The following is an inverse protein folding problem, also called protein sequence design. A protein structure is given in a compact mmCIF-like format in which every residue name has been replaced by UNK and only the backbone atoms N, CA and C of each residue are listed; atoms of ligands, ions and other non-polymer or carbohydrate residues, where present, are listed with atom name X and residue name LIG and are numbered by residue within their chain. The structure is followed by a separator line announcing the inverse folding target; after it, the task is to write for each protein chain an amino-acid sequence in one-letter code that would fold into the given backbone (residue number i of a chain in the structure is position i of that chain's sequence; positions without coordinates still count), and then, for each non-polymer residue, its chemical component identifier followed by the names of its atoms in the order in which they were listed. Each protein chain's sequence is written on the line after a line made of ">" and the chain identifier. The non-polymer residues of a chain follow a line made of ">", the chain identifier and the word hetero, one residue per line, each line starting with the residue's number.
data_IF_450266978783
#
_entry.id   IF_450266978783
#
_cell.length_a   1.000
_cell.length_b   1.000
_cell.length_c   1.000
_cell.angle_alpha   90.00
_cell.angle_beta   90.00
_cell.angle_gamma   90.00
#
_symmetry.space_group_name_H-M   'P 1'
#
loop_
_entity.id
_entity.type
_entity.pdbx_description
1 polymer ?
#
# COMPACT_ATOMS: atom_id res chain seq x y z
N UNK A 1 47.51 -64.60 52.58
CA UNK A 1 46.38 -63.91 52.50
C UNK A 1 46.71 -62.67 51.97
N UNK A 2 47.46 -61.95 51.46
CA UNK A 2 47.48 -60.75 50.66
C UNK A 2 46.79 -60.84 49.07
N UNK A 3 46.90 -61.88 48.76
CA UNK A 3 46.37 -61.82 47.36
C UNK A 3 44.70 -61.64 47.11
N UNK A 4 43.77 -62.36 48.28
CA UNK A 4 42.59 -61.94 48.50
C UNK A 4 42.38 -60.01 48.53
N UNK A 5 43.14 -59.80 49.62
CA UNK A 5 42.60 -58.21 50.07
C UNK A 5 43.31 -57.19 48.47
N UNK A 6 44.19 -57.47 47.65
CA UNK A 6 44.39 -56.70 47.03
C UNK A 6 43.50 -57.33 45.27
N UNK A 7 43.32 -58.46 45.43
CA UNK A 7 42.00 -58.60 44.84
C UNK A 7 40.77 -58.04 44.38
N UNK A 8 39.99 -57.56 46.22
CA UNK A 8 38.93 -57.10 46.29
C UNK A 8 39.40 -55.56 45.92
N UNK A 9 40.12 -54.73 46.65
CA UNK A 9 40.54 -53.60 46.13
C UNK A 9 40.78 -53.41 44.63
N UNK A 10 40.98 -54.40 43.95
CA UNK A 10 40.77 -54.10 42.16
C UNK A 10 39.47 -54.07 41.66
N UNK A 11 38.91 -54.85 41.98
CA UNK A 11 37.27 -55.18 42.36
C UNK A 11 36.88 -53.70 42.80
N UNK A 12 36.99 -53.00 43.68
CA UNK A 12 36.16 -52.45 44.60
C UNK A 12 36.63 -50.96 43.61
N UNK A 13 38.40 -50.81 42.76
CA UNK A 13 38.31 -48.97 42.32
C UNK A 13 37.67 -49.32 40.50
N UNK A 14 37.88 -50.51 39.95
CA UNK A 14 36.95 -50.87 39.09
C UNK A 14 35.50 -51.20 38.97
N UNK A 15 35.01 -51.09 40.60
CA UNK A 15 33.22 -50.92 40.39
C UNK A 15 33.33 -49.27 40.34
N UNK A 16 34.17 -48.66 41.45
CA UNK A 16 34.01 -47.31 41.37
C UNK A 16 34.46 -45.82 39.86
N UNK A 17 35.20 -47.00 39.25
CA UNK A 17 35.42 -45.97 37.78
C UNK A 17 34.51 -46.37 36.93
N UNK A 18 33.42 -47.71 36.98
CA UNK A 18 32.51 -47.98 36.17
C UNK A 18 31.22 -47.04 36.89
N UNK A 19 31.10 -47.06 38.42
CA UNK A 19 29.90 -45.86 38.79
C UNK A 19 30.22 -44.48 38.45
N UNK A 20 31.75 -44.19 38.30
CA UNK A 20 31.79 -42.49 37.45
C UNK A 20 31.34 -42.39 36.25
N UNK A 21 31.78 -43.28 35.62
CA UNK A 21 31.90 -43.32 34.61
C UNK A 21 30.16 -43.13 33.99
N UNK A 22 29.52 -44.25 34.58
CA UNK A 22 28.20 -43.87 34.18
C UNK A 22 27.37 -42.89 34.32
N UNK A 23 27.63 -42.04 36.15
CA UNK A 23 26.92 -40.92 36.42
C UNK A 23 27.70 -39.75 35.06
N UNK A 24 28.92 -39.54 34.66
CA UNK A 24 29.18 -38.82 33.68
C UNK A 24 28.31 -38.84 31.90
N UNK A 25 28.17 -40.28 32.30
CA UNK A 25 27.43 -40.10 30.88
C UNK A 25 25.90 -40.02 30.72
N UNK A 26 25.16 -40.50 32.50
CA UNK A 26 23.76 -39.60 32.60
C UNK A 26 23.86 -37.84 32.59
N UNK A 27 25.02 -37.38 33.22
CA UNK A 27 25.36 -36.18 32.96
C UNK A 27 25.28 -35.82 31.82
N UNK A 28 25.95 -36.24 30.97
CA UNK A 28 25.89 -36.33 29.44
C UNK A 28 24.59 -36.24 28.63
N UNK A 29 24.17 -37.07 28.74
CA UNK A 29 22.73 -37.12 28.55
C UNK A 29 21.78 -36.27 28.72
N UNK A 30 21.89 -35.71 30.04
CA UNK A 30 20.79 -34.77 30.48
C UNK A 30 21.56 -33.16 30.19
N UNK A 31 22.92 -33.32 29.55
CA UNK A 31 22.68 -31.76 29.27
C UNK A 31 22.68 -31.66 27.41
N UNK A 32 22.74 -32.96 26.80
CA UNK A 32 22.28 -32.91 25.61
C UNK A 32 20.63 -32.77 25.42
N UNK A 33 20.41 -33.34 26.34
CA UNK A 33 18.88 -33.28 26.67
C UNK A 33 18.54 -31.95 26.76
N UNK A 34 18.65 -31.05 27.61
CA UNK A 34 18.68 -29.32 27.92
C UNK A 34 18.81 -28.78 26.61
N UNK A 35 20.39 -28.82 25.92
CA UNK A 35 20.21 -28.33 24.67
C UNK A 35 19.33 -28.62 23.53
N UNK A 36 18.42 -29.68 23.29
CA UNK A 36 17.52 -30.08 22.28
C UNK A 36 16.65 -29.15 22.64
N UNK A 37 16.36 -29.47 23.49
CA UNK A 37 14.72 -28.39 24.42
C UNK A 37 14.79 -26.69 24.14
N UNK A 38 16.05 -26.57 24.44
CA UNK A 38 16.53 -25.40 24.33
C UNK A 38 16.23 -24.57 22.76
N UNK A 39 16.99 -25.17 21.71
CA UNK A 39 16.86 -25.31 20.56
C UNK A 39 15.28 -25.37 19.76
N UNK A 40 14.38 -26.44 20.34
CA UNK A 40 13.11 -26.69 20.06
C UNK A 40 12.44 -25.31 20.57
N UNK A 41 12.65 -24.58 22.01
CA UNK A 41 12.24 -23.50 22.61
C UNK A 41 12.44 -21.95 21.01
N UNK A 42 13.97 -22.59 20.56
CA UNK A 42 14.14 -21.10 19.71
C UNK A 42 13.60 -21.22 18.69
N UNK A 43 13.54 -22.12 17.75
CA UNK A 43 12.73 -22.72 16.83
C UNK A 43 11.28 -22.24 16.83
N UNK A 44 10.21 -22.95 17.98
CA UNK A 44 9.02 -22.17 18.37
C UNK A 44 8.85 -20.90 18.59
N UNK A 45 9.58 -20.01 18.87
CA UNK A 45 10.00 -18.63 19.30
C UNK A 45 10.10 -18.06 17.81
N UNK A 46 10.84 -18.66 16.38
CA UNK A 46 11.06 -17.99 15.79
C UNK A 46 9.53 -18.45 14.56
N UNK A 47 9.05 -19.34 14.39
CA UNK A 47 8.37 -19.70 14.07
C UNK A 47 7.18 -18.70 14.49
N UNK A 48 6.68 -18.61 15.24
CA UNK A 48 5.86 -17.64 16.25
C UNK A 48 5.96 -16.26 15.79
N UNK A 49 7.10 -15.36 15.44
CA UNK A 49 7.14 -14.41 15.06
C UNK A 49 7.51 -14.30 13.87
N UNK A 50 7.80 -15.36 12.74
CA UNK A 50 7.42 -15.37 11.61
C UNK A 50 6.18 -15.65 11.22
N UNK A 51 5.28 -16.11 11.66
CA UNK A 51 3.60 -15.92 11.48
C UNK A 51 2.88 -14.72 11.95
N UNK A 52 3.49 -14.17 13.30
CA UNK A 52 3.24 -12.43 13.02
C UNK A 52 3.39 -11.71 11.93
N UNK A 53 4.66 -11.44 11.62
CA UNK A 53 5.34 -10.85 10.39
C UNK A 53 4.48 -11.49 9.25
N UNK A 54 4.26 -12.47 9.02
CA UNK A 54 2.97 -13.39 7.62
C UNK A 54 1.64 -12.38 7.88
N UNK A 55 0.90 -12.59 9.43
CA UNK A 55 0.08 -11.98 9.60
C UNK A 55 -0.24 -10.74 9.35
N UNK A 56 0.81 -9.94 9.56
CA UNK A 56 1.26 -8.15 9.57
C UNK A 56 1.11 -8.19 7.88
N UNK A 57 1.67 -8.58 7.01
CA UNK A 57 2.47 -8.77 5.54
C UNK A 57 1.09 -8.87 5.24
N UNK A 58 0.38 -9.88 4.94
CA UNK A 58 -1.12 -10.45 4.69
C UNK A 58 -1.75 -9.59 5.21
N UNK A 59 -1.96 -8.47 6.40
CA UNK A 59 -2.87 -6.82 6.48
C UNK A 59 -2.56 -6.28 5.53
N UNK A 60 -1.48 -5.80 5.43
CA UNK A 60 -0.80 -5.26 4.11
C UNK A 60 -1.13 -5.57 2.36
N UNK A 61 -0.88 -6.87 2.53
CA UNK A 61 -0.81 -7.47 1.46
C UNK A 61 -2.35 -7.89 0.21
N UNK A 62 -3.40 -8.59 1.29
CA UNK A 62 -4.75 -8.45 1.29
C UNK A 62 -4.72 -7.31 0.03
N UNK A 63 -5.51 -7.68 -1.40
CA UNK A 63 -5.58 -6.16 -2.25
C UNK A 63 -7.14 -6.35 -1.27
N UNK A 64 -7.14 -5.02 -0.66
CA UNK A 64 -8.12 -4.21 -0.24
C UNK A 64 -8.82 -3.48 -1.37
N UNK A 65 -9.18 -4.45 -2.25
CA UNK A 65 -9.85 -3.96 -3.46
C UNK A 65 -11.35 -3.97 -2.69
N UNK A 66 -11.14 -3.51 -1.84
CA UNK A 66 -12.99 -2.27 -1.63
C UNK A 66 -13.47 -2.49 -3.10
N UNK A 67 -13.81 -3.48 -3.64
CA UNK A 67 -14.50 -3.45 -4.95
C UNK A 67 -15.70 -2.13 -5.00
N UNK A 68 -14.64 -1.62 -6.12
CA UNK A 68 -15.53 -0.01 -6.50
C UNK A 68 -16.91 -0.46 -6.94
N UNK A 69 -18.18 -0.95 -6.01
CA UNK A 69 -19.77 -0.91 -6.13
C UNK A 69 -19.47 0.91 -6.54
N UNK A 70 -19.47 1.83 -6.17
CA UNK A 70 -19.19 3.16 -6.46
C UNK A 70 -18.79 3.73 -8.07
N UNK A 71 -18.30 3.16 -8.69
CA UNK A 71 -18.29 3.72 -10.28
C UNK A 71 -18.47 2.24 -11.30
N UNK A 72 -19.90 1.67 -10.83
CA UNK A 72 -20.41 0.61 -11.93
C UNK A 72 -21.38 1.16 -13.35
N UNK A 73 -20.81 2.16 -13.55
CA UNK A 73 -21.45 2.96 -14.61
C UNK A 73 -21.17 3.81 -15.64
N UNK A 74 -19.46 4.17 -14.98
CA UNK A 74 -19.03 5.22 -15.76
C UNK A 74 -18.17 4.45 -16.92
N UNK A 75 -18.70 4.76 -18.37
CA UNK A 75 -18.43 4.36 -19.49
C UNK A 75 -17.04 3.70 -19.42
N UNK A 76 -17.02 2.82 -19.44
CA UNK A 76 -15.22 1.86 -19.39
C UNK A 76 -14.39 1.96 -21.04
N UNK A 77 -14.42 3.34 -20.54
CA UNK A 77 -13.27 4.01 -22.08
C UNK A 77 -11.88 3.02 -21.62
N UNK A 78 -12.03 1.84 -23.11
CA UNK A 78 -10.32 1.43 -22.54
C UNK A 78 -9.55 2.37 -23.69
N UNK A 79 -8.64 2.93 -22.23
CA UNK A 79 -7.35 3.88 -22.63
C UNK A 79 -6.23 3.47 -23.36
N UNK A 80 -5.94 1.80 -23.26
CA UNK A 80 -4.93 1.08 -23.38
C UNK A 80 -4.41 1.52 -24.71
N UNK A 81 -5.25 1.76 -25.78
CA UNK A 81 -4.95 1.78 -27.34
C UNK A 81 -4.32 3.12 -27.45
N UNK A 82 -4.76 4.04 -26.78
CA UNK A 82 -4.48 5.61 -26.69
C UNK A 82 -2.89 5.46 -26.13
N UNK A 83 -2.69 5.47 -25.30
CA UNK A 83 -1.88 4.65 -24.10
C UNK A 83 -0.52 4.44 -24.98
N UNK A 84 -0.70 3.10 -26.17
CA UNK A 84 0.13 2.48 -27.37
C UNK A 84 -0.06 3.44 -28.31
N UNK A 85 -1.14 4.28 -28.74
CA UNK A 85 -0.76 4.84 -29.67
C UNK A 85 0.39 6.37 -28.75
N UNK A 86 0.52 6.93 -27.95
CA UNK A 86 1.45 7.85 -27.70
C UNK A 86 3.09 7.00 -27.27
N UNK A 87 2.90 5.94 -27.24
CA UNK A 87 4.34 4.81 -27.49
C UNK A 87 5.10 5.10 -28.75
N UNK A 88 4.16 5.03 -29.91
CA UNK A 88 4.67 4.19 -30.93
C UNK A 88 5.52 5.45 -31.30
N UNK A 89 6.40 4.98 -32.34
CA UNK A 89 7.45 5.00 -33.24
C UNK A 89 6.80 6.08 -34.51
N UNK A 90 5.38 5.60 -35.18
CA UNK A 90 4.78 6.68 -36.05
C UNK A 90 4.32 7.83 -34.83
N UNK A 91 4.89 9.07 -36.15
CA UNK A 91 4.41 10.23 -35.61
C UNK A 91 2.84 10.59 -35.54
N UNK A 92 2.42 10.04 -36.74
CA UNK A 92 0.68 10.45 -36.84
C UNK A 92 0.11 9.56 -35.95
N UNK A 93 -0.06 8.50 -35.88
CA UNK A 93 -0.12 7.97 -34.27
C UNK A 93 -0.18 8.68 -32.94
N UNK A 94 1.18 8.91 -32.53
CA UNK A 94 0.97 9.79 -31.30
C UNK A 94 0.57 11.29 -31.45
N UNK A 95 -0.02 11.82 -32.47
CA UNK A 95 -0.58 12.94 -32.23
C UNK A 95 -2.18 12.34 -32.55
N UNK A 96 -2.60 11.80 -33.31
CA UNK A 96 -3.88 11.17 -32.75
C UNK A 96 -4.16 10.99 -31.45
N UNK A 97 -3.38 10.17 -30.95
CA UNK A 97 -3.87 9.53 -29.19
C UNK A 97 -3.58 10.77 -28.38
N UNK A 98 -3.03 11.88 -29.03
CA UNK A 98 -2.61 13.01 -27.48
C UNK A 98 -3.51 13.63 -28.26
N UNK A 99 -4.35 13.95 -29.12
CA UNK A 99 -5.79 14.78 -29.23
C UNK A 99 -6.69 14.27 -28.30
N UNK A 100 -7.01 12.35 -28.97
CA UNK A 100 -7.68 11.84 -27.98
C UNK A 100 -7.96 11.69 -26.33
N UNK A 101 -5.95 12.35 -25.91
CA UNK A 101 -5.99 12.54 -24.64
C UNK A 101 -6.39 13.84 -24.32
N UNK A 102 -5.63 14.62 -24.84
CA UNK A 102 -6.67 16.25 -24.52
C UNK A 102 -7.56 16.30 -24.38
N UNK A 103 -8.83 15.63 -25.61
CA UNK A 103 -10.21 15.36 -25.33
C UNK A 103 -11.09 14.92 -24.35
N UNK A 104 -10.67 13.29 -23.62
CA UNK A 104 -10.47 12.96 -22.38
C UNK A 104 -10.66 13.81 -21.56
N UNK A 105 -9.34 14.68 -21.18
CA UNK A 105 -9.35 15.66 -20.21
C UNK A 105 -9.03 14.85 -19.12
N UNK A 106 -9.89 15.46 -18.14
CA UNK A 106 -10.11 14.62 -16.55
C UNK A 106 -10.61 13.69 -16.23
N UNK A 107 -11.53 12.76 -17.67
CA UNK A 107 -12.10 11.57 -17.75
C UNK A 107 -11.11 10.34 -17.77
N UNK A 108 -9.69 11.07 -18.31
CA UNK A 108 -9.13 10.11 -18.56
C UNK A 108 -8.42 9.29 -16.79
N UNK A 109 -8.23 10.23 -16.33
CA UNK A 109 -7.57 10.25 -14.76
C UNK A 109 -8.56 8.47 -14.49
N UNK A 110 -9.77 7.92 -14.35
CA UNK A 110 -9.86 7.22 -13.65
C UNK A 110 -9.47 5.44 -14.39
N UNK A 111 -9.65 5.67 -16.08
CA UNK A 111 -9.27 4.78 -16.43
C UNK A 111 -7.74 5.04 -16.35
N UNK A 112 -7.03 5.50 -16.41
CA UNK A 112 -5.85 5.94 -16.10
C UNK A 112 -5.39 4.86 -14.86
N UNK A 113 -5.51 5.20 -13.69
CA UNK A 113 -5.26 4.63 -12.65
C UNK A 113 -5.80 3.39 -12.46
N UNK A 114 -6.87 2.72 -12.65
CA UNK A 114 -7.55 1.15 -13.22
C UNK A 114 -6.16 0.37 -14.06
N UNK A 115 -5.65 1.49 -14.97
CA UNK A 115 -4.57 0.37 -15.87
C UNK A 115 -3.25 0.69 -14.67
N UNK A 116 -3.25 1.15 -14.39
CA UNK A 116 -1.78 1.24 -13.28
C UNK A 116 -2.11 0.45 -12.60
N UNK A 117 -3.20 0.16 -11.58
CA UNK A 117 -3.80 -0.75 -10.64
C UNK A 117 -4.08 -1.88 -11.32
N UNK A 118 -4.45 -2.53 -12.49
CA UNK A 118 -4.39 -3.73 -12.77
C UNK A 118 -2.61 -4.29 -13.82
N UNK A 119 -2.07 -2.91 -13.95
CA UNK A 119 -0.82 -3.70 -14.81
C UNK A 119 0.36 -4.17 -13.24
N UNK A 120 0.23 -3.02 -12.30
CA UNK A 120 0.57 -3.57 -10.94
C UNK A 120 0.13 -4.88 -10.41
N UNK A 121 -0.67 -5.23 -10.38
CA UNK A 121 -1.19 -6.57 -9.58
C UNK A 121 -0.86 -7.82 -10.72
N UNK A 122 -1.02 -7.41 -11.98
CA UNK A 122 -0.07 -8.46 -13.13
C UNK A 122 1.40 -8.79 -12.85
N UNK A 123 2.21 -7.14 -12.82
CA UNK A 123 3.80 -7.38 -12.69
C UNK A 123 3.79 -8.25 -11.21
N UNK A 124 3.27 -8.10 -10.04
CA UNK A 124 3.23 -8.98 -8.47
C UNK A 124 3.47 -10.34 -8.97
N UNK A 125 2.08 -10.32 -9.61
CA UNK A 125 2.02 -11.79 -10.40
C UNK A 125 3.34 -12.70 -11.05
N UNK A 126 4.01 -11.99 -12.03
CA UNK A 126 4.69 -12.64 -12.71
C UNK A 126 5.75 -12.24 -11.65
N UNK A 127 6.12 -11.48 -10.82
CA UNK A 127 7.81 -11.23 -10.13
C UNK A 127 7.42 -12.75 -9.46
N UNK A 128 6.28 -13.11 -8.18
CA UNK A 128 6.32 -13.91 -8.07
C UNK A 128 6.90 -15.10 -8.53
N UNK A 129 6.24 -15.60 -9.75
CA UNK A 129 6.39 -16.69 -10.59
C UNK A 129 7.66 -16.67 -10.68
N UNK A 130 8.35 -15.31 -11.25
CA UNK A 130 10.08 -15.35 -11.74
C UNK A 130 10.95 -16.10 -10.14
N UNK A 131 10.39 -15.53 -9.09
CA UNK A 131 10.93 -15.72 -7.62
C UNK A 131 11.29 -16.99 -7.56
N UNK A 132 9.80 -17.74 -7.37
CA UNK A 132 9.58 -19.16 -7.44
C UNK A 132 10.23 -20.06 -8.51
N UNK A 133 10.06 -20.12 -9.63
CA UNK A 133 11.21 -20.32 -10.97
C UNK A 133 12.43 -20.26 -10.41
N UNK A 134 13.24 -18.95 -10.15
CA UNK A 134 14.60 -18.33 -9.74
C UNK A 134 15.21 -19.52 -8.70
N UNK A 135 14.09 -19.48 -7.48
CA UNK A 135 14.34 -20.62 -6.15
C UNK A 135 14.30 -21.80 -6.46
N UNK A 136 13.49 -22.63 -7.46
CA UNK A 136 13.17 -23.69 -7.98
C UNK A 136 14.74 -24.08 -9.20
N UNK A 137 15.22 -23.22 -10.07
CA UNK A 137 15.99 -23.19 -10.55
C UNK A 137 17.50 -23.31 -9.66
N UNK A 138 17.92 -22.52 -8.68
CA UNK A 138 18.67 -22.44 -7.59
C UNK A 138 19.06 -23.80 -6.90
N UNK A 139 17.72 -24.34 -6.23
CA UNK A 139 17.65 -25.39 -5.26
C UNK A 139 18.14 -26.75 -6.11
N UNK A 140 17.81 -26.93 -7.47
CA UNK A 140 18.12 -27.82 -8.58
C UNK A 140 19.93 -28.14 -8.60
N UNK A 141 20.11 -26.92 -9.13
CA UNK A 141 21.54 -26.66 -8.94
C UNK A 141 22.29 -26.62 -7.38
N UNK A 142 21.92 -26.41 -6.41
CA UNK A 142 22.45 -26.76 -5.37
C UNK A 142 22.54 -28.82 -5.07
N UNK A 143 20.87 -29.32 -5.27
CA UNK A 143 20.96 -30.73 -5.36
C UNK A 143 22.11 -31.13 -6.52
N UNK A 144 21.96 -31.01 -7.33
CA UNK A 144 23.57 -31.07 -8.44
C UNK A 144 24.43 -31.01 -7.83
N UNK A 145 25.06 -30.14 -7.55
CA UNK A 145 26.30 -30.23 -6.42
C UNK A 145 26.66 -30.84 -5.24
N UNK A 146 25.41 -31.13 -4.84
CA UNK A 146 25.24 -32.13 -3.31
C UNK A 146 25.56 -33.54 -3.36
N UNK A 147 24.83 -33.49 -4.65
CA UNK A 147 24.95 -35.36 -5.15
C UNK A 147 25.90 -35.70 -5.92
N UNK A 148 26.95 -36.29 -5.71
CA UNK A 148 27.86 -37.08 -6.11
C UNK A 148 29.00 -36.72 -7.39
N UNK A 149 29.59 -35.40 -6.84
CA UNK A 149 30.62 -35.29 -7.46
C UNK A 149 30.79 -35.03 -9.49
N UNK A 150 30.28 -36.22 -10.21
CA UNK A 150 30.42 -36.64 -11.17
C UNK A 150 29.07 -35.95 -12.34
N UNK A 151 28.24 -35.25 -11.81
CA UNK A 151 26.79 -34.98 -12.08
C UNK A 151 26.95 -33.59 -12.65
N UNK A 152 27.52 -32.66 -11.84
CA UNK A 152 28.06 -31.50 -12.00
C UNK A 152 28.92 -30.66 -13.57
N UNK A 153 29.72 -32.13 -13.66
CA UNK A 153 31.10 -31.80 -13.99
C UNK A 153 30.55 -32.41 -15.78
N UNK A 154 29.40 -32.92 -15.52
CA UNK A 154 29.23 -33.24 -16.88
C UNK A 154 27.82 -32.26 -18.02
N UNK A 155 27.31 -31.61 -16.79
CA UNK A 155 26.48 -30.86 -17.60
C UNK A 155 26.25 -29.60 -17.30
N UNK A 156 27.51 -28.44 -17.74
CA UNK A 156 27.69 -27.31 -17.59
C UNK A 156 27.17 -26.41 -18.44
N UNK A 157 26.63 -26.92 -19.87
CA UNK A 157 25.37 -26.11 -20.40
C UNK A 157 24.67 -26.25 -20.12
N UNK A 158 23.87 -27.53 -19.03
CA UNK A 158 22.30 -26.46 -18.58
C UNK A 158 22.59 -25.76 -17.10
N UNK A 159 23.69 -25.58 -16.61
CA UNK A 159 23.70 -24.44 -15.39
C UNK A 159 23.95 -23.18 -15.90
N UNK A 160 24.68 -22.76 -17.55
CA UNK A 160 24.93 -21.66 -17.74
C UNK A 160 23.34 -21.67 -18.57
N UNK A 161 22.62 -22.16 -19.48
CA UNK A 161 21.72 -22.00 -19.38
C UNK A 161 19.94 -22.12 -18.69
N UNK A 162 20.31 -21.99 -17.79
CA UNK A 162 19.62 -22.14 -16.40
C UNK A 162 19.70 -20.75 -15.50
N UNK A 163 21.06 -20.19 -15.69
CA UNK A 163 21.07 -18.94 -15.15
C UNK A 163 20.63 -18.01 -16.29
N UNK A 164 21.38 -18.17 -18.04
CA UNK A 164 20.92 -17.50 -18.73
C UNK A 164 19.11 -17.11 -18.70
N UNK A 165 18.63 -17.98 -18.64
CA UNK A 165 17.10 -17.98 -18.15
C UNK A 165 16.99 -16.93 -17.28
N UNK A 166 17.60 -17.30 -16.09
CA UNK A 166 16.91 -16.60 -15.20
C UNK A 166 17.56 -15.31 -15.35
N UNK A 167 18.62 -14.99 -15.56
CA UNK A 167 18.63 -13.31 -15.95
C UNK A 167 17.81 -12.79 -16.47
N UNK A 168 17.62 -13.37 -18.33
CA UNK A 168 16.52 -13.02 -19.14
C UNK A 168 15.27 -12.73 -18.07
N UNK A 169 14.85 -13.75 -17.12
CA UNK A 169 13.54 -13.45 -16.89
C UNK A 169 13.62 -12.06 -15.66
N UNK A 170 14.99 -11.78 -15.25
CA UNK A 170 14.66 -10.28 -14.53
C UNK A 170 14.75 -9.25 -15.77
N UNK A 171 15.13 -9.34 -16.81
CA UNK A 171 14.96 -8.18 -17.86
C UNK A 171 13.69 -8.07 -18.32
N UNK A 172 12.50 -9.28 -18.24
CA UNK A 172 11.20 -9.46 -18.10
C UNK A 172 10.40 -8.73 -17.06
N UNK A 173 11.32 -8.34 -15.68
CA UNK A 173 10.44 -7.76 -15.04
C UNK A 173 10.50 -6.23 -14.77
N UNK A 174 10.99 -5.51 -16.29
CA UNK A 174 10.71 -4.42 -15.91
C UNK A 174 9.58 -3.38 -15.98
N UNK A 175 9.23 -2.36 -15.93
CA UNK A 175 7.22 -2.39 -15.92
C UNK A 175 7.34 -1.91 -17.47
N UNK A 176 6.13 -2.21 -17.59
CA UNK A 176 6.01 -1.67 -18.89
C UNK A 176 6.31 -0.30 -19.26
N UNK A 177 6.56 0.05 -20.47
CA UNK A 177 6.49 1.46 -21.15
C UNK A 177 5.01 1.87 -20.91
N UNK A 178 3.82 1.63 -20.53
CA UNK A 178 2.74 2.20 -20.28
C UNK A 178 2.54 2.53 -19.08
N UNK A 179 3.22 1.79 -17.87
CA UNK A 179 2.07 2.00 -16.91
C UNK A 179 3.37 3.74 -16.75
N UNK A 180 4.45 4.22 -17.20
CA UNK A 180 5.40 4.60 -16.89
C UNK A 180 4.79 5.93 -17.92
N UNK A 181 4.28 5.72 -18.95
CA UNK A 181 3.46 6.76 -19.30
C UNK A 181 2.45 6.97 -19.03
N UNK A 182 1.25 6.26 -18.32
CA UNK A 182 0.17 6.74 -17.56
C UNK A 182 0.64 7.67 -16.42
N UNK A 183 1.51 6.79 -16.02
CA UNK A 183 2.18 7.84 -14.77
C UNK A 183 2.18 9.37 -14.95
N UNK A 184 3.19 9.55 -16.19
CA UNK A 184 3.58 11.10 -16.49
C UNK A 184 2.32 11.75 -17.35
N UNK A 185 1.64 10.89 -17.68
CA UNK A 185 0.06 11.86 -18.60
C UNK A 185 -0.63 12.17 -16.52
N UNK A 186 -0.71 11.38 -16.14
CA UNK A 186 -1.63 11.56 -14.82
C UNK A 186 -0.54 12.99 -14.07
N UNK A 187 0.49 12.85 -14.09
CA UNK A 187 1.25 13.81 -13.55
C UNK A 187 1.25 15.05 -13.64
N UNK A 188 0.95 15.12 -15.32
CA UNK A 188 0.67 16.42 -16.01
C UNK A 188 -0.30 17.09 -15.92
N UNK A 189 -1.33 16.66 -15.78
CA UNK A 189 -2.71 17.32 -15.17
C UNK A 189 -2.97 18.53 -14.35
N UNK A 190 -2.93 19.61 -14.33
CA UNK A 190 -3.13 20.48 -13.19
C UNK A 190 -4.12 20.42 -12.39
N UNK A 191 -4.83 19.55 -12.72
CA UNK A 191 -6.48 19.49 -11.50
C UNK A 191 -6.40 18.86 -9.73
N UNK A 192 -6.72 19.62 -8.86
CA UNK A 192 -6.51 19.47 -7.37
C UNK A 192 -7.40 17.71 -7.35
N UNK A 193 -8.35 17.44 -8.39
CA UNK A 193 -8.97 16.13 -8.15
C UNK A 193 -7.93 14.93 -8.84
N UNK A 194 -6.99 15.21 -9.15
CA UNK A 194 -5.88 13.96 -9.35
C UNK A 194 -4.77 13.82 -8.61
N UNK A 195 -4.97 14.75 -7.22
CA UNK A 195 -4.35 14.35 -6.04
C UNK A 195 -4.63 13.28 -5.26
N UNK A 196 -5.66 12.89 -5.23
CA UNK A 196 -6.23 11.66 -4.40
C UNK A 196 -5.43 10.30 -5.32
N UNK A 197 -5.61 10.74 -6.11
CA UNK A 197 -5.29 9.09 -7.54
C UNK A 197 -3.39 9.25 -7.05
N UNK A 198 -2.98 10.61 -7.13
CA UNK A 198 -1.20 10.61 -6.94
C UNK A 198 -1.04 9.67 -5.55
N UNK A 199 -1.81 10.42 -4.40
CA UNK A 199 -1.32 10.24 -3.23
C UNK A 199 -1.62 8.51 -3.20
N UNK A 200 -2.93 7.89 -3.19
CA UNK A 200 -2.32 6.23 -3.81
C UNK A 200 -1.77 5.83 -4.48
N UNK A 201 -0.94 6.44 -5.53
CA UNK A 201 -0.32 5.96 -6.24
C UNK A 201 1.55 6.13 -5.54
N UNK A 202 1.66 6.98 -4.73
CA UNK A 202 3.00 6.43 -3.18
C UNK A 202 2.54 5.47 -3.02
N UNK A 203 2.17 5.09 -2.85
CA UNK A 203 1.84 3.58 -2.01
C UNK A 203 2.08 2.31 -3.29
N UNK A 204 2.34 2.19 -3.76
CA UNK A 204 2.89 1.86 -4.83
C UNK A 204 4.45 1.41 -4.99
N UNK A 205 4.89 0.24 -4.82
CA UNK A 205 6.21 -0.25 -4.70
C UNK A 205 7.11 -0.35 -5.82
N UNK A 206 6.27 0.25 -6.88
CA UNK A 206 6.93 0.85 -8.51
C UNK A 206 8.07 2.26 -8.38
N UNK A 207 9.17 2.26 -8.25
CA UNK A 207 9.93 3.37 -8.22
C UNK A 207 9.54 4.34 -9.45
N UNK A 208 9.39 3.61 -10.53
CA UNK A 208 9.17 5.04 -11.64
C UNK A 208 7.51 5.69 -11.33
N UNK A 209 6.88 4.77 -11.16
CA UNK A 209 5.48 4.94 -10.68
C UNK A 209 5.54 6.31 -9.83
N UNK A 210 5.79 6.01 -8.09
CA UNK A 210 6.10 6.95 -6.87
C UNK A 210 6.96 7.87 -7.67
N UNK A 211 8.14 8.04 -8.61
CA UNK A 211 9.01 9.14 -8.95
C UNK A 211 7.72 10.00 -9.24
N UNK A 212 6.78 9.35 -10.60
CA UNK A 212 6.25 10.74 -11.19
C UNK A 212 5.07 11.30 -10.65
N UNK A 213 4.46 10.34 -9.23
CA UNK A 213 3.52 10.32 -8.63
C UNK A 213 4.45 11.50 -7.62
N UNK A 214 4.96 12.02 -6.74
CA UNK A 214 5.74 12.76 -6.06
C UNK A 214 6.31 13.88 -7.12
N UNK A 215 6.87 14.04 -8.36
CA UNK A 215 6.87 15.04 -9.02
C UNK A 215 5.44 15.51 -9.37
N UNK A 216 4.61 14.90 -9.98
CA UNK A 216 3.07 15.55 -10.06
C UNK A 216 2.35 16.19 -7.82
N UNK A 217 2.74 15.57 -7.38
CA UNK A 217 1.90 16.15 -6.07
C UNK A 217 2.76 17.13 -5.48
N UNK A 218 4.41 17.20 -5.58
CA UNK A 218 4.89 18.34 -5.60
C UNK A 218 4.82 19.99 -6.53
N UNK A 219 4.18 19.87 -7.50
CA UNK A 219 3.71 20.80 -8.22
C UNK A 219 1.88 20.95 -8.14
N UNK A 220 1.11 19.93 -7.68
CA UNK A 220 0.06 20.45 -7.33
C UNK A 220 -0.47 20.80 -6.18
N UNK A 221 0.22 19.90 -4.89
CA UNK A 221 -0.19 20.27 -3.44
C UNK A 221 -0.10 21.68 -2.72
N UNK A 222 0.80 22.54 -3.97
CA UNK A 222 1.21 23.87 -3.01
C UNK A 222 -0.47 24.83 -4.06
N UNK A 223 -1.05 24.46 -4.58
CA UNK A 223 -1.56 25.29 -5.41
C UNK A 223 -3.60 24.56 -4.94
N UNK A 224 -3.66 23.56 -3.69
CA UNK A 224 -4.18 23.03 -2.92
C UNK A 224 -5.67 24.31 -2.44
N UNK A 225 -6.62 24.77 -2.29
CA UNK A 225 -7.78 25.26 -1.86
C UNK A 225 -8.21 24.85 -0.26
N UNK A 226 -8.91 25.53 -0.24
CA UNK A 226 -9.50 24.85 1.29
C UNK A 226 -10.79 24.62 0.76
N UNK A 227 -11.58 24.81 -0.42
CA UNK A 227 -12.65 24.53 -0.99
C UNK A 227 -12.66 22.99 -1.50
N UNK A 228 -11.16 21.89 -1.74
CA UNK A 228 -11.18 20.99 -2.36
C UNK A 228 -10.79 20.10 -1.28
N UNK A 229 -11.13 20.56 -0.12
CA UNK A 229 -10.91 19.45 1.22
C UNK A 229 -11.91 18.37 0.99
N UNK A 230 -12.64 18.61 0.25
CA UNK A 230 -14.07 17.70 0.22
C UNK A 230 -13.72 16.06 -1.00
N UNK A 231 -12.36 17.46 -1.86
CA UNK A 231 -12.16 16.37 -3.16
C UNK A 231 -11.32 14.92 -2.62
N UNK A 232 -11.06 15.07 -1.04
CA UNK A 232 -9.99 14.20 -0.83
C UNK A 232 -10.50 12.94 -0.20
N UNK A 233 -10.57 11.66 -0.21
CA UNK A 233 -11.00 11.05 0.55
C UNK A 233 -9.90 10.86 2.06
N UNK A 234 -10.60 10.03 3.21
CA UNK A 234 -9.94 9.49 4.13
C UNK A 234 -8.69 8.57 3.81
N UNK A 235 -8.83 8.08 3.27
CA UNK A 235 -7.83 6.80 2.26
C UNK A 235 -6.44 7.58 1.67
N UNK A 236 -7.16 8.53 0.87
CA UNK A 236 -6.02 9.27 0.13
C UNK A 236 -5.63 10.30 1.23
N UNK A 237 -6.20 10.90 1.97
CA UNK A 237 -5.57 11.47 3.21
C UNK A 237 -4.43 10.64 4.09
N UNK A 238 -4.65 9.44 4.42
CA UNK A 238 -3.46 8.60 5.22
C UNK A 238 -2.91 8.13 4.51
N UNK A 239 -2.37 8.37 3.08
CA UNK A 239 -1.51 7.69 2.02
C UNK A 239 -0.33 9.34 2.35
N UNK A 240 -1.21 10.57 2.62
CA UNK A 240 -0.42 11.96 2.11
C UNK A 240 0.35 11.98 3.59
N UNK A 241 -0.23 11.24 4.89
CA UNK A 241 0.39 11.41 6.23
C UNK A 241 1.57 10.32 6.23
N UNK A 242 0.98 9.06 5.03
CA UNK A 242 2.07 8.26 5.05
C UNK A 242 3.65 8.87 4.70
N UNK A 243 3.27 9.36 3.60
CA UNK A 243 4.33 9.87 2.71
C UNK A 243 4.92 11.48 3.27
N UNK A 244 4.48 11.54 4.64
CA UNK A 244 5.39 12.92 5.55
C UNK A 244 6.54 11.93 6.15
N UNK A 245 6.46 10.67 6.34
CA UNK A 245 7.94 10.13 6.15
C UNK A 245 9.03 10.32 5.58
N UNK A 246 8.56 10.56 4.38
CA UNK A 246 9.56 10.45 3.05
C UNK A 246 10.82 10.87 3.46
N UNK A 247 11.73 10.21 3.05
CA UNK A 247 13.21 11.21 3.07
C UNK A 247 13.52 12.54 1.88
N UNK A 248 12.59 12.60 0.83
CA UNK A 248 11.98 13.80 0.33
C UNK A 248 11.49 14.70 0.51
N UNK A 249 12.01 15.91 1.12
CA UNK A 249 11.63 17.15 1.78
C UNK A 249 10.98 17.89 0.81
N UNK A 250 11.11 18.34 -0.26
CA UNK A 250 10.73 19.00 -1.07
C UNK A 250 8.99 18.56 -1.09
N UNK A 251 8.89 17.11 -0.99
CA UNK A 251 7.22 16.53 -0.93
C UNK A 251 6.55 16.98 0.20
N UNK A 252 7.19 16.86 1.19
CA UNK A 252 6.96 16.68 2.79
C UNK A 252 6.56 18.37 2.86
N UNK A 253 7.24 19.05 2.66
CA UNK A 253 6.68 20.81 2.31
C UNK A 253 5.96 20.82 1.62
N UNK A 254 5.44 20.60 0.53
CA UNK A 254 4.49 20.49 -0.22
C UNK A 254 2.88 19.94 0.85
N UNK A 255 3.38 18.47 1.36
CA UNK A 255 2.33 18.40 1.60
C UNK A 255 1.87 19.03 2.75
N UNK A 256 2.94 19.47 4.00
CA UNK A 256 2.57 20.26 4.62
C UNK A 256 1.78 21.41 4.71
N UNK A 257 2.11 22.64 3.51
CA UNK A 257 1.16 23.16 2.91
C UNK A 257 0.13 23.08 2.38
N UNK A 258 -0.51 22.03 1.93
CA UNK A 258 -1.27 21.72 1.39
C UNK A 258 -2.27 21.31 2.82
N UNK A 259 -2.12 20.54 3.79
CA UNK A 259 -2.60 20.06 4.80
C UNK A 259 -2.58 21.56 5.59
N UNK A 260 -1.84 22.54 5.48
CA UNK A 260 -2.82 23.59 6.02
C UNK A 260 -4.25 24.25 5.55
N UNK A 261 -4.56 23.70 4.29
CA UNK A 261 -5.83 24.26 3.73
C UNK A 261 -6.77 23.22 3.68
N UNK A 262 -6.08 22.04 3.91
CA UNK A 262 -7.26 21.08 3.52
C UNK A 262 -7.15 20.01 4.66
N UNK A 263 -6.11 19.94 5.92
CA UNK A 263 -5.90 19.13 6.63
C UNK A 263 -7.07 19.58 7.96
N UNK A 264 -7.35 18.65 8.62
CA UNK A 264 -8.21 18.93 9.63
C UNK A 264 -7.84 18.48 11.10
N UNK A 265 -8.28 18.09 11.95
CA UNK A 265 -7.86 17.88 13.52
C UNK A 265 -7.27 16.19 13.45
N UNK A 266 -7.55 15.39 12.45
CA UNK A 266 -6.58 14.16 12.22
C UNK A 266 -4.98 14.16 11.90
N UNK A 267 -5.00 15.57 11.23
CA UNK A 267 -3.99 15.88 10.79
C UNK A 267 -2.38 15.90 11.77
N UNK A 268 -3.02 16.51 13.33
CA UNK A 268 -2.26 17.37 14.17
C UNK A 268 -1.44 16.20 14.61
N UNK A 269 -1.59 15.07 14.84
CA UNK A 269 -0.50 14.40 15.38
C UNK A 269 0.36 13.91 14.45
N UNK A 270 0.10 13.98 13.27
CA UNK A 270 1.25 13.53 12.49
C UNK A 270 2.08 15.19 12.30
N UNK A 271 1.32 16.39 11.98
CA UNK A 271 2.29 17.31 11.84
C UNK A 271 3.30 17.80 13.25
N UNK A 272 2.60 17.32 14.57
CA UNK A 272 3.03 17.14 15.78
C UNK A 272 4.96 16.62 15.68
N UNK A 273 4.66 16.11 15.24
CA UNK A 273 5.58 14.96 15.00
C UNK A 273 6.66 15.26 14.54
N UNK A 274 6.33 15.85 13.31
CA UNK A 274 7.15 16.74 12.83
C UNK A 274 7.86 17.78 13.13
N UNK A 275 7.29 18.74 13.63
CA UNK A 275 7.59 20.00 14.83
C UNK A 275 8.57 19.81 15.64
N UNK A 276 8.34 18.27 16.23
CA UNK A 276 8.81 18.06 17.80
C UNK A 276 10.17 17.37 16.97
N UNK A 277 10.56 17.05 16.02
CA UNK A 277 11.44 16.04 15.44
C UNK A 277 12.99 16.77 15.68
N UNK A 278 13.88 16.41 16.21
CA UNK A 278 15.20 17.02 16.50
C UNK A 278 15.93 17.09 15.49
N UNK A 279 16.40 18.28 14.96
CA UNK A 279 17.34 18.96 13.74
C UNK A 279 18.65 18.66 13.51
N UNK A 280 18.57 17.21 12.86
CA UNK A 280 20.27 16.73 12.87
C UNK A 280 20.36 17.74 11.12
N UNK A 281 19.92 18.36 10.54
CA UNK A 281 20.71 18.56 9.35
C UNK A 281 19.44 19.74 8.99
N UNK A 282 20.59 21.05 7.64
CA UNK A 282 19.22 22.31 7.55
C UNK A 282 18.01 21.74 7.08
N UNK A 283 17.64 20.21 6.03
CA UNK A 283 16.88 19.82 5.48
C UNK A 283 15.64 19.62 6.60
N UNK A 284 16.13 18.84 7.38
CA UNK A 284 15.26 19.09 8.54
C UNK A 284 14.37 20.39 9.39
N UNK A 285 15.59 21.13 9.44
CA UNK A 285 15.17 22.05 9.96
C UNK A 285 14.11 23.40 9.27
N UNK A 286 14.20 23.08 7.70
CA UNK A 286 12.71 23.50 6.56
C UNK A 286 11.57 23.07 6.79
N UNK A 287 11.80 21.41 7.27
CA UNK A 287 10.41 20.66 7.40
C UNK A 287 10.29 20.93 8.69
N UNK A 288 10.71 21.17 9.78
CA UNK A 288 10.47 21.62 11.05
C UNK A 288 9.34 22.99 11.04
N UNK A 289 10.40 23.96 10.24
CA UNK A 289 9.96 25.27 10.12
C UNK A 289 8.29 25.17 9.33
N UNK A 290 8.15 24.72 8.19
CA UNK A 290 6.91 24.69 7.82
C UNK A 290 6.00 23.30 8.23
N UNK A 291 6.04 22.29 9.33
CA UNK A 291 5.63 21.83 10.57
C UNK A 291 5.01 22.49 11.27
N UNK A 292 5.64 23.86 11.90
CA UNK A 292 5.22 24.55 13.10
C UNK A 292 4.05 25.86 12.58
N UNK A 293 4.42 26.22 11.31
CA UNK A 293 3.72 26.94 10.82
C UNK A 293 2.10 26.31 10.40
N UNK A 294 2.10 24.99 9.70
CA UNK A 294 0.80 24.08 9.27
C UNK A 294 0.49 24.01 11.02
N UNK A 295 0.92 23.91 11.52
CA UNK A 295 0.28 23.45 13.12
C UNK A 295 -0.21 24.25 14.22
N UNK A 296 -0.24 25.71 14.10
CA UNK A 296 -0.58 26.62 14.10
C UNK A 296 -1.61 26.77 13.68
N UNK A 297 -1.58 26.80 12.19
CA UNK A 297 -2.98 27.33 11.04
C UNK A 297 -3.93 26.13 11.82
N UNK A 298 -4.06 24.63 11.78
CA UNK A 298 -4.55 23.52 12.03
C UNK A 298 -5.04 23.63 13.34
N UNK A 299 -4.65 24.22 14.16
CA UNK A 299 -5.25 24.89 15.99
C UNK A 299 -5.89 25.71 15.46
N UNK A 300 -5.93 26.87 14.80
CA UNK A 300 -6.51 27.93 14.75
C UNK A 300 -7.59 27.20 14.13
N UNK A 301 -7.39 26.94 13.00
CA UNK A 301 -8.68 25.99 12.60
C UNK A 301 -9.70 25.17 12.93
N UNK A 302 -9.36 24.34 14.14
CA UNK A 302 -9.57 23.32 14.92
C UNK A 302 -10.68 23.87 15.84
N UNK A 303 -10.11 25.75 16.11
CA UNK A 303 -11.00 25.76 17.44
C UNK A 303 -11.92 26.91 17.01
N UNK A 304 -12.00 27.95 16.04
CA UNK A 304 -12.98 28.00 15.02
C UNK A 304 -14.18 27.25 14.78
N UNK A 305 -14.17 26.12 14.46
CA UNK A 305 -14.85 24.78 14.43
C UNK A 305 -15.87 24.55 15.71
N UNK A 306 -14.61 24.41 16.69
CA UNK A 306 -15.23 24.29 17.97
C UNK A 306 -16.23 25.06 18.65
N UNK A 307 -15.84 26.77 18.25
CA UNK A 307 -17.14 28.09 18.53
C UNK A 307 -18.47 27.68 17.95
N UNK A 308 -18.23 27.41 16.25
CA UNK A 308 -19.36 27.53 15.46
C UNK A 308 -20.02 26.42 15.96
N UNK A 309 -19.97 25.49 16.68
CA UNK A 309 -20.56 24.31 17.28
C UNK A 309 -21.17 24.46 18.54
N UNK A 310 -20.52 25.02 19.32
CA UNK A 310 -21.15 25.30 20.42
C UNK A 310 -22.16 26.80 20.80
N UNK A 311 -22.15 27.33 19.67
CA UNK A 311 -23.59 29.29 19.28
C UNK A 311 -24.34 28.29 18.42
N UNK A 312 -24.84 27.38 18.49
CA UNK A 312 -26.25 26.98 17.83
C UNK A 312 -26.82 27.37 19.27
N UNK A 313 -26.85 28.36 20.26
CA UNK A 313 -28.06 27.61 20.99
C UNK A 313 -29.28 27.20 20.97
N UNK A 314 -28.92 25.94 21.96
CA UNK A 314 -30.64 25.39 21.99
C UNK A 314 -31.85 26.57 21.75
N UNK A 315 -31.99 27.15 20.81
CA UNK A 315 -33.67 27.33 20.81
C UNK A 315 -34.26 26.06 20.92
N UNK A 316 -33.73 25.89 21.73
CA UNK A 316 -34.95 24.56 22.93
C UNK A 316 -36.33 25.58 22.15
N UNK A 317 -37.17 25.49 21.66
CA UNK A 317 -38.79 26.35 21.98
C UNK A 317 -38.91 27.07 23.13
N UNK A 318 -39.11 28.28 23.74
CA UNK A 318 -39.64 28.49 24.55
C UNK A 318 -41.27 28.52 24.47
N UNK A 319 -41.62 27.38 23.95
CA UNK A 319 -43.12 26.85 23.77
C UNK A 319 -43.50 25.56 24.87
N UNK A 320 -43.27 25.49 25.95
CA UNK A 320 -43.53 24.72 26.58
C UNK A 320 -44.89 24.34 26.70
N UNK A 321 -45.67 24.98 26.13
CA UNK A 321 -47.64 24.68 26.26
C UNK A 321 -48.16 24.38 24.84
N UNK A 322 -47.70 24.38 23.80
CA UNK A 322 -48.67 24.33 23.05
C UNK A 322 -48.31 23.15 21.63
N UNK A 323 -47.91 22.27 21.48
CA UNK A 323 -47.09 21.88 19.99
C UNK A 323 -47.83 20.07 20.66
N UNK A 324 -48.13 19.53 21.57
CA UNK A 324 -48.24 17.95 21.96
C UNK A 324 -49.87 17.44 20.98
N UNK A 325 -50.40 18.37 20.81
CA UNK A 325 -51.77 18.02 19.51
C UNK A 325 -51.35 18.93 18.38
N UNK A 326 -50.88 17.60 17.12
CA UNK A 326 -51.71 18.04 15.53
C UNK A 326 -52.39 17.14 15.87
N UNK A 327 -53.89 17.61 15.63
CA UNK A 327 -55.09 16.81 15.19
C UNK A 327 -54.61 16.13 13.87
N UNK A 328 -54.76 14.64 14.03
CA UNK A 328 -55.19 13.86 12.26
C UNK A 328 -56.09 14.75 11.52
N UNK A 329 -55.18 15.16 10.76
CA UNK A 329 -56.33 15.80 9.91
C UNK A 329 -56.26 14.43 8.61
N UNK A 330 -57.99 13.90 9.04
CA UNK A 330 -58.57 13.16 8.32
C UNK A 330 -58.76 13.80 6.66
N UNK A 331 -58.58 12.75 5.93
CA UNK A 331 -59.03 13.16 4.51
C UNK A 331 -58.30 13.65 3.61
N UNK A 332 -57.76 13.66 2.91
CA UNK A 332 -57.28 14.06 1.51
C UNK A 332 -57.36 12.50 0.68
N UNK A 333 -58.39 12.26 0.36
CA UNK A 333 -58.50 10.89 -1.04
C UNK A 333 -57.96 11.44 -1.96
N UNK A 334 -56.57 10.21 -2.18
CA UNK A 334 -55.62 10.59 -2.64
C UNK A 334 -56.25 9.08 -3.77
N UNK A 335 -57.29 9.51 -4.61
CA UNK A 335 -57.54 8.60 -5.96
C UNK A 335 -56.44 7.53 -6.17
N UNK A 336 -56.30 6.21 -6.64
CA UNK A 336 -55.38 5.65 -6.65
C UNK A 336 -55.00 5.06 -7.93
N UNK A 337 -55.93 6.30 -8.80
CA UNK A 337 -55.60 6.46 -10.39
C UNK A 337 -54.45 7.47 -10.33
N UNK A 338 -53.79 7.85 -9.60
CA UNK A 338 -52.40 9.26 -9.64
C UNK A 338 -51.15 8.00 -9.31
N UNK A 339 -51.33 7.22 -8.87
CA UNK A 339 -49.90 5.76 -9.01
C UNK A 339 -49.85 5.35 -10.83
N UNK A 340 -50.49 5.86 -11.81
CA UNK A 340 -50.35 5.71 -12.94
C UNK A 340 -49.57 6.50 -13.90
N UNK A 341 -48.21 7.37 -13.51
CA UNK A 341 -48.59 8.26 -14.67
C UNK A 341 -47.53 7.60 -15.27
N UNK A 342 -47.96 6.79 -16.96
CA UNK A 342 -47.26 6.35 -17.28
C UNK A 342 -45.89 6.86 -17.63
N UNK A 343 -45.07 6.11 -18.04
CA UNK A 343 -44.03 5.39 -19.05
C UNK A 343 -44.30 6.39 -20.23
N UNK A 344 -43.37 7.57 -20.42
CA UNK A 344 -43.09 8.32 -22.06
C UNK A 344 -42.27 7.63 -22.73
N UNK A 345 -42.29 6.83 -23.55
CA UNK A 345 -41.78 6.65 -24.82
C UNK A 345 -42.36 7.69 -25.61
N UNK A 346 -40.87 8.50 -25.80
CA UNK A 346 -41.14 9.84 -26.99
C UNK A 346 -40.70 10.96 -27.09
N UNK A 347 -38.99 10.21 -27.35
CA UNK A 347 -38.19 11.28 -27.64
C UNK A 347 -37.68 10.74 -28.82
N UNK A 348 -37.97 10.74 -29.97
CA UNK A 348 -37.72 10.71 -31.39
C UNK A 348 -38.11 11.67 -32.25
N UNK A 349 -37.53 11.92 -33.40
CA UNK A 349 -37.12 13.11 -34.24
C UNK A 349 -36.74 14.76 -33.73
N UNK A 350 -36.51 15.27 -33.91
CA UNK A 350 -36.62 15.51 -35.74
C UNK A 350 -34.76 17.41 -35.41
N UNK A 351 -33.62 17.50 -36.00
CA UNK A 351 -33.87 18.45 -37.08
C UNK A 351 -32.40 18.82 -37.02
N UNK A 352 -31.61 19.05 -38.08
CA UNK A 352 -31.82 19.30 -39.52
C UNK A 352 -30.83 20.54 -39.57
N UNK A 353 -29.84 21.15 -39.76
CA UNK A 353 -29.04 22.24 -39.48
C UNK A 353 -28.20 21.91 -41.21
N UNK A 354 -28.03 22.43 -41.81
CA UNK A 354 -27.62 22.77 -43.13
C UNK A 354 -25.90 23.01 -43.18
#
# INVERSE_FOLDING_TARGET
>A
MNLREELRSAVERTRAEQEEAQAALEHAQERADRARREHEAALARYTDLLEKELVRARMFVAPRLGRGEAMEGADQIDIAPVLRGLASRDSRRRIEARRTMDQLGIRAVAPLLNLIEREAVRRDRRNYAIAVFSAACTAIGLLGLAGTGDLALRFPLLYIVLLAVSVSLLFVTRPTGLQLQAARILASFEDARVIGPLAEALELQDHYTLQAARDGLKRLLPRVHASDAGMLSERQMDCLHRALSSQDADLVVAILRALEQIGGERSIPFVERLADRPQRSVTDGRIRAAAAECLSALSDRVGERGGDRLLRPATGPDNPGEALLRPAAEGGAVLPQQLLRALDPGHAGESGGS
#
